data_IF_107212524961
#
_entry.id   IF_107212524961
#
_cell.length_a   1.000
_cell.length_b   1.000
_cell.length_c   1.000
_cell.angle_alpha   90.00
_cell.angle_beta   90.00
_cell.angle_gamma   90.00
#
_symmetry.space_group_name_H-M   'P 1'
#
loop_
_entity.id
_entity.type
_entity.pdbx_description
1 polymer ?
#
# COMPACT_ATOMS: atom_id res chain seq x y z
N UNK A 1 33.02 3.22 -14.44
CA UNK A 1 33.19 3.99 -15.50
C UNK A 1 34.17 5.05 -15.22
N UNK A 2 34.88 5.77 -16.12
CA UNK A 2 36.32 6.65 -16.24
C UNK A 2 35.89 7.64 -14.89
N UNK A 3 34.71 8.20 -14.97
CA UNK A 3 34.22 9.30 -13.79
C UNK A 3 33.87 8.78 -12.16
N UNK A 4 33.33 7.27 -12.06
CA UNK A 4 33.32 6.58 -11.10
C UNK A 4 35.13 5.95 -10.74
N UNK A 5 36.03 5.73 -11.28
CA UNK A 5 37.39 5.65 -11.10
C UNK A 5 37.83 6.47 -10.98
N UNK A 6 38.23 7.43 -11.06
CA UNK A 6 38.78 8.99 -10.55
C UNK A 6 37.99 9.42 -9.08
N UNK A 7 36.29 9.23 -8.87
CA UNK A 7 36.08 9.45 -7.77
C UNK A 7 36.76 8.42 -6.68
N UNK A 8 36.17 7.08 -6.88
CA UNK A 8 37.04 6.03 -6.25
C UNK A 8 38.51 6.42 -5.30
N UNK A 9 39.46 6.66 -6.63
CA UNK A 9 40.67 6.94 -5.87
C UNK A 9 40.49 8.27 -5.04
N UNK A 10 39.85 9.56 -5.37
CA UNK A 10 39.82 10.98 -4.55
C UNK A 10 38.82 10.49 -3.33
N UNK A 11 37.94 9.61 -3.27
CA UNK A 11 37.85 9.04 -1.48
C UNK A 11 38.64 8.10 -1.21
N UNK A 12 39.45 7.26 -1.51
CA UNK A 12 40.04 6.82 -0.97
C UNK A 12 41.94 7.45 -0.93
N UNK A 13 41.72 8.55 -1.28
CA UNK A 13 42.97 9.64 -0.61
C UNK A 13 42.60 10.32 0.41
N UNK A 14 41.14 10.80 0.18
CA UNK A 14 40.94 11.58 1.47
C UNK A 14 40.75 10.85 2.45
N UNK A 15 40.11 9.68 3.02
CA UNK A 15 40.19 8.31 3.92
C UNK A 15 41.73 8.53 4.90
N UNK A 16 42.54 8.04 3.69
CA UNK A 16 43.92 7.90 4.30
C UNK A 16 44.38 9.15 4.69
N UNK A 17 43.85 10.48 4.20
CA UNK A 17 44.36 11.41 4.95
C UNK A 17 43.83 11.76 6.37
N UNK A 18 42.51 11.40 6.73
CA UNK A 18 41.85 11.79 7.75
C UNK A 18 42.35 10.54 9.29
N UNK A 19 42.11 8.99 8.15
CA UNK A 19 42.51 8.25 9.23
C UNK A 19 42.91 7.15 8.58
N UNK A 20 44.64 7.12 8.78
CA UNK A 20 45.30 5.87 7.42
C UNK A 20 44.92 4.41 8.17
N UNK A 21 43.99 4.15 8.98
CA UNK A 21 43.76 3.13 9.95
C UNK A 21 42.46 2.58 9.08
N UNK A 22 41.83 3.35 8.74
CA UNK A 22 40.53 2.57 8.05
C UNK A 22 40.59 2.51 6.33
N UNK A 23 40.26 1.09 6.41
CA UNK A 23 40.01 0.71 4.87
C UNK A 23 38.83 0.89 4.14
N UNK A 24 39.01 2.05 3.33
CA UNK A 24 37.61 2.06 3.14
C UNK A 24 37.21 1.23 1.63
N UNK A 25 36.54 0.62 1.20
CA UNK A 25 36.21 -0.12 0.38
C UNK A 25 34.91 0.37 -0.55
N UNK A 26 35.08 1.15 -1.79
CA UNK A 26 33.76 1.88 -2.48
C UNK A 26 33.31 0.32 -3.78
N UNK A 27 31.96 0.21 -2.95
CA UNK A 27 31.36 -0.90 -3.94
C UNK A 27 30.84 0.19 -5.05
N UNK A 28 31.24 -0.32 -6.67
CA UNK A 28 30.94 0.36 -7.98
C UNK A 28 29.41 -0.31 -7.67
N UNK A 29 28.30 0.39 -7.80
CA UNK A 29 26.49 -0.49 -8.38
C UNK A 29 26.75 0.00 -9.80
N UNK A 30 25.91 -0.85 -10.69
CA UNK A 30 26.20 -1.19 -12.13
C UNK A 30 25.27 0.35 -12.29
N UNK A 31 24.76 1.30 -13.30
CA UNK A 31 24.37 1.87 -13.80
C UNK A 31 22.33 1.22 -14.03
N UNK A 32 21.52 2.38 -13.13
CA UNK A 32 20.52 1.75 -13.22
C UNK A 32 20.30 1.37 -14.63
N UNK A 33 19.04 0.69 -14.83
CA UNK A 33 18.36 0.33 -16.20
C UNK A 33 17.62 1.49 -16.91
N UNK A 34 17.61 1.29 -18.02
CA UNK A 34 16.92 2.50 -18.68
C UNK A 34 15.46 2.50 -18.18
N UNK A 35 14.53 1.25 -17.97
CA UNK A 35 13.67 1.26 -17.16
C UNK A 35 13.20 2.10 -16.16
N UNK A 36 14.40 2.51 -15.34
CA UNK A 36 14.20 3.26 -14.15
C UNK A 36 14.01 5.00 -14.38
N UNK A 37 14.99 5.29 -15.41
CA UNK A 37 14.69 6.76 -16.00
C UNK A 37 13.63 6.87 -16.77
N UNK A 38 12.96 5.87 -17.41
CA UNK A 38 11.60 5.61 -18.55
C UNK A 38 10.52 4.46 -17.61
N UNK A 39 10.08 5.41 -17.00
CA UNK A 39 8.93 4.04 -16.23
C UNK A 39 8.00 3.85 -17.40
N UNK A 40 8.01 2.76 -17.35
CA UNK A 40 6.96 1.86 -18.27
C UNK A 40 5.51 2.36 -18.42
N UNK A 41 5.07 3.03 -16.78
CA UNK A 41 3.49 2.84 -16.12
C UNK A 41 3.86 4.38 -15.70
N UNK A 42 2.03 5.06 -15.70
CA UNK A 42 2.43 6.52 -14.92
C UNK A 42 1.87 6.12 -13.55
N UNK A 43 3.02 6.96 -12.42
CA UNK A 43 2.60 6.91 -11.40
C UNK A 43 1.34 6.96 -10.81
N UNK A 44 0.98 5.95 -10.16
CA UNK A 44 -0.49 5.54 -9.66
C UNK A 44 -0.79 7.14 -8.51
N UNK A 45 -1.69 7.79 -8.61
CA UNK A 45 -2.05 8.62 -7.86
C UNK A 45 -2.71 7.77 -6.13
N UNK A 46 -2.19 8.66 -5.27
CA UNK A 46 -2.15 7.83 -3.51
C UNK A 46 -3.50 7.24 -3.11
N UNK A 47 -4.53 8.21 -3.98
CA UNK A 47 -6.23 7.62 -3.54
C UNK A 47 -6.52 6.26 -3.93
N UNK A 48 -5.95 5.99 -4.95
CA UNK A 48 -6.28 4.54 -6.00
C UNK A 48 -5.23 3.20 -5.73
N UNK A 49 -4.28 3.86 -4.61
CA UNK A 49 -2.90 2.50 -4.61
C UNK A 49 -4.19 1.64 -3.52
N UNK A 50 -3.42 0.36 -3.61
CA UNK A 50 -4.24 -0.50 -3.02
C UNK A 50 -3.08 -1.71 -2.08
N UNK A 51 -3.62 -2.08 -1.38
CA UNK A 51 -2.32 -3.14 -0.71
C UNK A 51 -1.49 -2.60 0.39
N UNK A 52 -1.60 -1.03 1.02
CA UNK A 52 -1.14 -0.17 1.65
C UNK A 52 -1.38 0.05 2.95
N UNK A 53 -0.30 0.19 3.63
CA UNK A 53 -0.59 0.30 5.26
C UNK A 53 -0.48 1.96 4.62
N UNK A 54 -0.93 2.80 5.65
CA UNK A 54 -1.59 4.25 5.37
C UNK A 54 -1.78 4.62 7.08
N UNK A 55 -1.49 6.09 7.27
CA UNK A 55 -1.26 6.99 8.14
C UNK A 55 -2.50 8.26 8.13
N UNK A 56 -3.64 7.90 9.07
CA UNK A 56 -4.36 9.41 8.85
C UNK A 56 -3.77 9.98 9.99
N UNK A 57 -3.83 11.51 10.29
CA UNK A 57 -3.70 12.67 11.39
C UNK A 57 -4.91 13.17 11.48
N UNK A 58 -5.20 13.80 12.76
CA UNK A 58 -6.07 14.54 12.74
C UNK A 58 -5.41 15.96 12.65
N UNK A 59 -6.57 17.26 12.42
CA UNK A 59 -5.99 18.46 12.13
C UNK A 59 -6.00 19.04 13.50
N UNK A 60 -6.57 19.07 14.40
CA UNK A 60 -6.98 19.62 15.41
C UNK A 60 -6.60 18.80 16.96
N UNK A 61 -5.83 17.71 16.83
CA UNK A 61 -4.73 17.17 17.55
C UNK A 61 -3.62 16.09 17.08
N UNK A 62 -2.99 16.01 17.68
CA UNK A 62 -1.21 15.39 17.73
C UNK A 62 -2.08 13.51 17.83
N UNK A 63 -3.23 13.37 17.22
CA UNK A 63 -4.20 11.57 17.24
C UNK A 63 -4.05 11.52 15.74
N UNK A 64 -2.95 10.35 16.13
CA UNK A 64 -2.31 9.77 14.28
C UNK A 64 -3.65 7.99 14.23
N UNK A 65 -3.75 7.43 13.36
CA UNK A 65 -4.36 6.69 13.02
C UNK A 65 -3.88 5.43 11.91
N UNK A 66 -3.55 4.74 11.99
CA UNK A 66 -2.50 3.56 11.22
C UNK A 66 -3.49 2.40 11.21
N UNK A 67 -3.58 2.21 9.49
CA UNK A 67 -4.70 1.44 8.99
C UNK A 67 -4.17 1.00 7.53
N UNK A 68 -4.32 -0.55 7.21
CA UNK A 68 -4.43 -1.25 6.45
C UNK A 68 -5.90 -1.08 5.33
N UNK A 69 -4.89 -1.67 4.30
CA UNK A 69 -6.24 -1.47 3.27
C UNK A 69 -5.52 -2.82 2.18
N UNK A 70 -6.79 -3.70 1.67
CA UNK A 70 -6.24 -4.42 0.22
C UNK A 70 -6.87 -3.94 -0.99
N UNK A 71 -7.86 -3.39 -0.52
CA UNK A 71 -8.21 -2.25 -1.59
C UNK A 71 -7.83 -1.34 -2.13
N UNK A 72 -8.26 -0.54 -2.98
CA UNK A 72 -7.60 1.20 -2.66
C UNK A 72 -8.10 2.18 -1.80
N UNK A 73 -7.18 2.71 -1.25
CA UNK A 73 -7.19 3.66 -0.02
C UNK A 73 -8.69 4.72 -0.45
N UNK A 74 -8.62 5.37 -1.26
CA UNK A 74 -9.88 5.98 -1.37
C UNK A 74 -11.28 5.24 -0.87
N UNK A 75 -11.51 3.58 -1.46
CA UNK A 75 -12.75 3.18 -0.86
C UNK A 75 -12.76 2.99 0.90
N UNK A 76 -11.72 3.01 1.17
CA UNK A 76 -11.11 2.55 2.51
C UNK A 76 -11.40 3.59 3.24
N UNK A 77 -11.17 5.04 2.92
CA UNK A 77 -11.50 6.53 3.56
C UNK A 77 -12.81 6.38 3.63
N UNK A 78 -13.82 6.13 2.48
CA UNK A 78 -15.19 6.22 2.57
C UNK A 78 -15.77 5.40 3.92
N UNK A 79 -15.04 4.50 3.60
CA UNK A 79 -15.34 3.66 5.01
C UNK A 79 -15.19 3.93 6.48
N UNK A 80 -14.48 4.62 6.53
CA UNK A 80 -14.44 5.66 7.67
C UNK A 80 -14.84 6.68 7.70
N UNK A 81 -16.03 7.07 6.90
CA UNK A 81 -16.91 8.56 6.89
C UNK A 81 -16.14 9.73 5.88
N UNK A 82 -15.25 9.68 5.03
CA UNK A 82 -14.56 10.54 4.47
C UNK A 82 -15.44 10.51 2.99
N UNK A 83 -15.61 12.33 2.89
CA UNK A 83 -16.31 13.03 1.72
C UNK A 83 -14.94 13.17 0.37
N UNK A 84 -14.77 12.27 0.18
CA UNK A 84 -13.62 12.70 -0.34
C UNK A 84 -14.37 13.07 -2.72
N UNK A 85 -14.68 14.10 -2.55
CA UNK A 85 -14.75 14.76 -3.77
C UNK A 85 -13.80 14.08 -4.88
N UNK A 86 -13.88 13.39 -5.76
CA UNK A 86 -12.84 13.09 -6.59
C UNK A 86 -13.00 13.59 -8.08
N UNK A 87 -13.68 15.11 -7.62
CA UNK A 87 -13.98 15.82 -9.04
C UNK A 87 -13.12 17.29 -8.72
N UNK A 88 -12.49 17.38 -7.82
CA UNK A 88 -11.32 18.27 -7.65
C UNK A 88 -9.98 18.16 -7.70
N UNK A 89 -10.04 17.69 -9.49
CA UNK A 89 -8.87 18.00 -9.61
C UNK A 89 -8.67 19.53 -10.23
N UNK A 90 -7.66 20.35 -9.20
CA UNK A 90 -7.85 21.96 -10.17
C UNK A 90 -7.05 21.67 -10.98
N UNK A 91 -6.63 20.54 -11.54
CA UNK A 91 -6.05 21.23 -12.95
C UNK A 91 -6.23 20.28 -14.43
N UNK A 92 -7.79 20.05 -14.38
CA UNK A 92 -8.14 19.71 -15.58
C UNK A 92 -8.68 20.94 -16.09
N UNK A 93 -7.47 21.72 -16.96
CA UNK A 93 -8.04 22.71 -17.94
C UNK A 93 -9.37 21.61 -18.65
N UNK A 94 -10.04 22.46 -19.10
CA UNK A 94 -11.47 22.14 -19.82
C UNK A 94 -10.61 22.07 -21.10
N UNK A 95 -9.67 21.42 -21.81
CA UNK A 95 -9.45 21.34 -22.94
C UNK A 95 -10.43 21.49 -24.03
N UNK A 96 -11.08 22.53 -24.41
CA UNK A 96 -11.88 22.96 -24.90
C UNK A 96 -11.80 22.76 -26.20
N UNK A 97 -11.46 21.66 -26.91
CA UNK A 97 -10.67 21.71 -28.37
C UNK A 97 -12.02 21.31 -28.98
N UNK A 98 -12.98 21.42 -29.75
CA UNK A 98 -13.89 21.22 -30.75
C UNK A 98 -13.53 19.77 -31.28
N UNK A 99 -13.28 19.08 -30.59
CA UNK A 99 -13.16 17.70 -31.44
C UNK A 99 -14.09 16.70 -31.72
N UNK A 100 -14.62 17.08 -32.78
CA UNK A 100 -16.24 17.23 -33.55
C UNK A 100 -15.91 16.40 -35.00
N UNK A 101 -14.75 16.56 -35.18
CA UNK A 101 -14.43 16.92 -36.87
C UNK A 101 -13.42 16.04 -37.33
N UNK A 102 -12.62 15.20 -36.78
CA UNK A 102 -11.26 14.49 -37.07
C UNK A 102 -11.51 13.14 -37.28
N UNK A 103 -12.12 12.67 -38.50
CA UNK A 103 -12.08 11.15 -38.73
C UNK A 103 -10.92 9.90 -38.57
N UNK A 104 -11.51 9.49 -37.14
CA UNK A 104 -10.35 8.28 -36.95
C UNK A 104 -10.15 7.34 -37.50
N UNK A 105 -8.91 7.08 -38.17
CA UNK A 105 -8.53 6.00 -39.55
C UNK A 105 -8.87 4.60 -39.16
N UNK A 106 -10.34 4.68 -38.63
CA UNK A 106 -11.00 3.02 -38.27
C UNK A 106 -10.31 2.10 -39.71
N UNK A 107 -9.97 1.41 -39.60
CA UNK A 107 -10.13 0.22 -41.01
C UNK A 107 -11.31 -0.45 -41.01
N UNK A 108 -11.89 -0.10 -42.89
CA UNK A 108 -13.09 -0.06 -43.54
C UNK A 108 -13.35 -1.59 -43.52
N UNK A 109 -12.90 -2.33 -42.33
CA UNK A 109 -13.16 -4.39 -42.38
C UNK A 109 -14.66 -4.06 -41.72
N UNK A 110 -14.86 -3.03 -41.05
CA UNK A 110 -16.12 -3.09 -39.98
C UNK A 110 -17.08 -2.38 -40.29
N UNK A 111 -16.90 -1.96 -41.45
CA UNK A 111 -18.08 -1.02 -42.14
C UNK A 111 -19.57 -1.37 -41.81
N UNK A 112 -19.40 -2.77 -42.04
CA UNK A 112 -20.87 -3.86 -42.66
C UNK A 112 -21.43 -4.47 -41.61
N UNK A 113 -20.70 -4.53 -40.27
CA UNK A 113 -20.85 -5.36 -39.17
C UNK A 113 -21.65 -4.29 -38.08
N UNK A 114 -22.77 -4.37 -38.11
CA UNK A 114 -23.35 -4.19 -37.03
C UNK A 114 -23.51 -5.03 -35.36
N UNK A 115 -22.03 -4.13 -35.25
CA UNK A 115 -21.72 -4.66 -33.45
C UNK A 115 -23.62 -4.16 -32.57
N UNK A 116 -24.37 -4.86 -32.23
CA UNK A 116 -24.92 -4.85 -31.63
C UNK A 116 -24.43 -4.83 -29.83
N UNK A 117 -24.29 -3.78 -29.23
CA UNK A 117 -23.70 -3.48 -28.54
C UNK A 117 -25.21 -3.09 -27.23
N UNK A 118 -25.21 -4.01 -26.60
CA UNK A 118 -26.01 -4.54 -25.56
C UNK A 118 -25.90 -2.92 -24.76
N UNK A 119 -26.77 -1.99 -25.06
CA UNK A 119 -27.00 -0.70 -23.94
C UNK A 119 -25.85 -0.83 -22.83
N UNK A 120 -25.00 -0.37 -22.15
CA UNK A 120 -24.79 -0.41 -20.62
C UNK A 120 -25.96 0.42 -20.14
N UNK A 121 -26.81 -0.36 -19.39
CA UNK A 121 -27.82 0.12 -18.68
C UNK A 121 -27.14 1.69 -17.79
N UNK A 122 -27.25 2.83 -18.49
CA UNK A 122 -26.94 3.96 -17.18
C UNK A 122 -27.31 3.72 -16.15
N UNK A 123 -26.92 2.37 -15.40
CA UNK A 123 -26.87 3.00 -14.05
C UNK A 123 -26.47 4.15 -13.27
N UNK A 124 -27.56 5.09 -13.49
CA UNK A 124 -27.50 5.98 -12.89
C UNK A 124 -26.80 6.39 -11.75
N UNK A 125 -26.12 6.76 -11.57
CA UNK A 125 -24.67 6.80 -10.89
C UNK A 125 -25.07 6.62 -8.89
N UNK A 126 -25.34 5.33 -8.71
CA UNK A 126 -25.86 5.22 -7.44
C UNK A 126 -25.36 6.45 -6.32
N UNK A 127 -25.92 7.60 -5.72
CA UNK A 127 -24.72 8.11 -4.93
C UNK A 127 -24.40 7.22 -3.96
N UNK A 128 -23.23 7.10 -3.98
CA UNK A 128 -22.61 6.02 -3.09
C UNK A 128 -23.07 6.82 -1.79
N UNK A 129 -23.88 5.81 -0.61
CA UNK A 129 -25.06 6.79 -0.17
C UNK A 129 -23.64 6.85 1.11
N UNK A 130 -23.14 7.87 1.82
CA UNK A 130 -21.98 8.25 2.50
C UNK A 130 -22.54 7.35 3.32
N UNK A 131 -21.58 6.44 4.19
CA UNK A 131 -22.24 5.57 5.66
C UNK A 131 -21.67 6.78 6.47
N UNK A 132 -22.67 7.43 7.10
CA UNK A 132 -22.50 8.60 8.17
C UNK A 132 -22.69 7.81 9.29
N UNK A 133 -22.79 5.90 9.19
CA UNK A 133 -23.07 5.51 10.17
C UNK A 133 -21.72 4.87 10.82
N UNK A 134 -20.51 4.78 10.43
CA UNK A 134 -19.39 4.10 10.88
C UNK A 134 -19.17 4.08 12.12
N UNK A 135 -18.92 3.20 12.78
CA UNK A 135 -18.50 2.87 14.42
C UNK A 135 -16.86 2.83 14.14
N UNK A 136 -16.05 3.72 13.41
CA UNK A 136 -14.48 3.59 13.14
C UNK A 136 -14.03 4.36 14.14
N UNK A 137 -12.71 4.34 14.90
CA UNK A 137 -11.96 4.82 16.16
C UNK A 137 -11.70 6.11 15.19
N UNK A 138 -11.39 6.62 14.04
CA UNK A 138 -11.30 7.30 12.95
C UNK A 138 -11.81 8.37 13.32
N UNK A 139 -13.73 7.84 12.81
CA UNK A 139 -14.92 8.44 13.08
C UNK A 139 -15.81 8.73 14.50
N UNK A 140 -15.39 7.85 15.18
CA UNK A 140 -15.81 8.36 16.79
C UNK A 140 -14.86 9.31 17.39
N UNK A 141 -13.19 9.29 16.91
CA UNK A 141 -12.67 10.59 17.10
C UNK A 141 -13.55 12.06 16.81
N UNK A 142 -13.82 11.66 15.69
CA UNK A 142 -14.21 13.31 15.03
C UNK A 142 -15.24 13.44 16.00
N UNK A 143 -16.04 12.21 15.72
CA UNK A 143 -17.63 13.00 16.90
C UNK A 143 -17.59 13.06 17.82
N UNK A 144 -16.84 12.47 18.56
CA UNK A 144 -16.59 12.50 20.23
C UNK A 144 -16.55 13.79 20.62
N UNK A 145 -15.19 14.27 19.52
CA UNK A 145 -13.98 15.37 20.37
C UNK A 145 -14.68 16.81 19.24
N UNK A 146 -15.35 16.56 18.16
CA UNK A 146 -15.33 18.03 17.03
C UNK A 146 -14.48 18.01 16.76
N UNK A 147 -13.53 17.46 16.21
CA UNK A 147 -12.38 17.13 15.16
C UNK A 147 -12.13 16.52 14.37
N UNK A 148 -11.51 17.34 13.37
CA UNK A 148 -11.65 16.83 11.80
C UNK A 148 -10.38 16.26 11.43
N UNK A 149 -10.29 14.90 10.32
CA UNK A 149 -9.73 13.74 9.81
C UNK A 149 -8.76 14.90 8.84
N UNK A 150 -8.03 15.05 8.43
CA UNK A 150 -6.82 15.05 7.52
C UNK A 150 -7.11 13.95 6.38
N UNK A 151 -8.27 13.90 5.88
CA UNK A 151 -8.16 12.77 4.62
C UNK A 151 -7.23 13.22 3.12
N UNK A 152 -6.69 13.86 3.46
CA UNK A 152 -6.41 14.46 1.49
C UNK A 152 -5.04 14.38 1.88
N UNK A 153 -4.65 14.42 2.79
CA UNK A 153 -2.77 14.30 3.08
C UNK A 153 -2.40 13.20 4.30
N UNK A 154 -2.78 11.81 4.02
CA UNK A 154 -2.71 10.69 4.24
C UNK A 154 -1.34 10.46 4.11
N UNK A 155 -0.65 9.83 4.67
CA UNK A 155 0.51 8.81 4.46
C UNK A 155 0.58 7.48 3.74
N UNK A 156 0.95 6.98 3.27
CA UNK A 156 1.73 5.85 2.99
C UNK A 156 3.33 5.32 3.26
N UNK A 157 2.60 4.30 4.59
CA UNK A 157 3.92 4.28 5.51
C UNK A 157 4.31 2.62 4.80
N UNK A 158 3.72 1.75 4.48
CA UNK A 158 4.15 0.49 3.70
C UNK A 158 3.20 -0.06 2.43
N UNK A 159 3.75 -0.82 1.72
CA UNK A 159 3.08 -1.41 0.44
C UNK A 159 3.76 -3.26 0.96
N UNK A 160 2.04 -4.00 0.71
CA UNK A 160 2.82 -5.26 0.22
C UNK A 160 2.04 -5.86 -1.01
N UNK A 161 2.22 -6.86 -1.53
CA UNK A 161 1.58 -8.04 -2.41
C UNK A 161 0.70 -8.90 -1.70
N UNK A 162 1.81 -9.28 -0.45
CA UNK A 162 1.03 -10.68 0.66
C UNK A 162 0.10 -10.24 1.33
N UNK A 163 -1.04 -10.31 1.34
CA UNK A 163 -2.43 -9.70 2.49
C UNK A 163 -1.67 -9.98 4.26
N UNK A 164 -0.75 -10.91 4.48
CA UNK A 164 -0.22 -11.73 5.65
C UNK A 164 1.06 -10.50 5.92
N UNK A 165 1.74 -10.46 5.11
CA UNK A 165 2.73 -9.34 5.03
C UNK A 165 2.63 -8.02 5.96
N UNK A 166 1.52 -7.71 4.83
CA UNK A 166 1.19 -6.99 5.06
C UNK A 166 0.46 -6.31 6.65
N UNK A 167 0.02 -7.25 6.83
CA UNK A 167 -0.77 -7.57 8.57
C UNK A 167 0.34 -7.56 9.55
N UNK A 168 1.35 -8.16 9.11
CA UNK A 168 2.93 -8.40 9.81
C UNK A 168 3.11 -6.25 10.21
N UNK A 169 3.17 -6.20 8.90
CA UNK A 169 4.06 -4.77 8.86
C UNK A 169 2.91 -3.69 9.38
N UNK A 170 1.25 -3.66 9.33
CA UNK A 170 0.76 -3.27 10.34
C UNK A 170 1.28 -3.59 11.74
N UNK A 171 1.15 -4.63 11.90
CA UNK A 171 1.29 -4.96 13.31
C UNK A 171 2.36 -4.31 14.31
N UNK A 172 3.79 -4.09 13.20
CA UNK A 172 4.98 -3.47 13.64
C UNK A 172 4.79 -2.20 13.87
N UNK A 173 4.29 -1.15 12.62
CA UNK A 173 4.20 -0.16 12.58
C UNK A 173 3.33 0.89 13.72
N UNK A 174 1.90 -0.05 13.99
CA UNK A 174 1.36 0.03 15.35
C UNK A 174 1.63 0.23 16.42
N UNK A 175 2.95 -1.08 16.54
CA UNK A 175 3.76 -1.25 17.93
C UNK A 175 4.94 -0.03 18.20
N UNK A 176 5.52 0.33 16.73
CA UNK A 176 7.06 0.77 17.25
C UNK A 176 6.21 1.97 17.15
N UNK A 177 5.25 3.19 16.61
CA UNK A 177 4.81 4.60 16.18
C UNK A 177 3.50 4.91 17.50
N UNK A 178 3.05 3.46 18.30
CA UNK A 178 1.61 3.96 19.48
C UNK A 178 0.88 5.02 19.06
N UNK A 179 0.18 4.63 18.00
CA UNK A 179 -1.17 5.54 17.33
C UNK A 179 -2.10 6.09 18.25
N UNK A 180 -2.22 7.12 18.74
CA UNK A 180 -3.40 7.08 19.78
C UNK A 180 -4.61 6.69 19.14
N UNK A 181 -4.96 6.39 17.88
CA UNK A 181 -6.27 6.52 17.81
C UNK A 181 -6.93 4.86 17.50
N UNK A 182 -5.95 4.28 17.44
CA UNK A 182 -5.42 2.62 17.29
C UNK A 182 -6.07 2.08 18.30
N UNK A 183 -7.69 1.26 18.48
CA UNK A 183 -7.79 0.55 19.73
C UNK A 183 -7.04 -0.77 20.03
N UNK A 184 -6.48 -0.99 18.88
CA UNK A 184 -6.17 -2.40 19.05
C UNK A 184 -4.62 -2.23 18.62
N UNK A 185 -3.46 -3.09 19.76
CA UNK A 185 -2.40 -3.22 19.71
C UNK A 185 -1.37 -3.65 18.51
N UNK A 186 -2.75 -4.66 17.72
CA UNK A 186 -1.47 -5.32 16.57
C UNK A 186 -2.89 -6.08 15.85
N UNK A 187 -2.51 -6.23 14.65
CA UNK A 187 -3.54 -6.91 13.45
C UNK A 187 -2.97 -8.31 13.54
N UNK A 188 -2.01 -8.58 13.90
CA UNK A 188 -1.23 -10.32 14.48
C UNK A 188 -0.55 -10.00 15.27
N UNK A 189 -0.09 -11.26 16.24
CA UNK A 189 0.17 -11.41 17.19
C UNK A 189 1.81 -11.52 16.57
N UNK A 190 2.66 -10.43 17.38
CA UNK A 190 3.78 -10.27 17.17
C UNK A 190 5.00 -11.46 18.33
N UNK A 191 4.82 -12.59 17.88
CA UNK A 191 5.56 -13.74 18.71
C UNK A 191 6.83 -13.91 18.29
N UNK A 192 7.67 -12.96 19.30
CA UNK A 192 9.22 -13.03 19.00
C UNK A 192 9.58 -14.42 19.60
N UNK A 193 10.58 -15.10 19.07
CA UNK A 193 11.20 -16.75 19.26
C UNK A 193 12.31 -16.17 19.93
N UNK A 194 12.75 -15.79 21.15
CA UNK A 194 14.22 -15.13 22.09
C UNK A 194 15.24 -16.32 21.82
N UNK A 195 15.21 -17.43 21.89
CA UNK A 195 15.39 -19.18 21.44
C UNK A 195 15.59 -19.07 20.30
N UNK A 196 14.85 -18.77 19.22
CA UNK A 196 15.39 -18.56 17.80
C UNK A 196 14.33 -19.66 17.50
N UNK A 197 13.79 -19.74 16.23
CA UNK A 197 12.97 -20.93 15.63
C UNK A 197 13.90 -22.39 15.60
N UNK A 198 13.09 -23.37 16.56
CA UNK A 198 13.71 -24.85 16.48
C UNK A 198 13.56 -25.42 15.56
N UNK A 199 14.64 -25.44 14.95
CA UNK A 199 15.22 -26.22 13.45
C UNK A 199 14.68 -27.71 13.43
N UNK A 200 13.75 -27.96 14.32
CA UNK A 200 13.72 -29.38 14.63
C UNK A 200 12.08 -29.00 13.87
N UNK A 201 12.04 -29.98 12.58
CA UNK A 201 10.96 -30.47 12.12
C UNK A 201 9.88 -31.23 12.80
N UNK A 202 8.71 -30.90 13.01
CA UNK A 202 7.49 -31.46 14.39
C UNK A 202 7.58 -32.73 13.17
N UNK A 203 7.83 -33.36 13.95
CA UNK A 203 7.37 -35.12 14.11
C UNK A 203 6.09 -35.29 14.15
N UNK A 204 5.40 -35.31 13.52
CA UNK A 204 3.79 -35.45 13.37
C UNK A 204 4.07 -37.19 13.10
N UNK A 205 3.59 -37.73 14.41
CA UNK A 205 3.68 -39.20 14.10
C UNK A 205 1.70 -39.26 14.18
N UNK A 206 1.61 -39.80 12.96
CA UNK A 206 0.11 -40.18 12.06
C UNK A 206 -0.15 -41.27 13.05
N UNK A 207 -1.20 -41.58 14.06
CA UNK A 207 -1.86 -42.76 14.63
C UNK A 207 -2.17 -43.70 13.51
N UNK A 208 -1.11 -44.62 13.63
CA UNK A 208 -1.35 -45.94 12.01
C UNK A 208 -3.05 -46.71 12.75
N UNK A 209 -3.77 -46.63 12.48
CA UNK A 209 -5.36 -47.44 12.56
C UNK A 209 -5.18 -48.22 13.09
N UNK A 210 -4.26 -49.78 13.51
CA UNK A 210 -4.24 -50.64 14.53
C UNK A 210 -4.28 -50.87 15.43
N UNK A 211 -3.70 -49.53 16.46
CA UNK A 211 -3.74 -49.35 17.70
C UNK A 211 -5.08 -49.24 18.61
N UNK A 212 -6.20 -49.28 17.78
CA UNK A 212 -7.24 -49.27 18.14
C UNK A 212 -8.14 -50.66 18.42
N UNK A 213 -7.88 -51.66 18.11
CA UNK A 213 -8.27 -52.97 18.35
C UNK A 213 -7.59 -53.88 19.69
N UNK A 214 -7.17 -53.39 20.96
CA UNK A 214 -6.79 -54.12 22.17
C UNK A 214 -7.26 -53.56 23.03
N UNK A 215 -8.73 -53.42 23.29
CA UNK A 215 -9.32 -53.10 24.81
C UNK A 215 -10.85 -53.55 24.44
N UNK A 216 -11.46 -54.49 24.12
CA UNK A 216 -12.28 -55.58 24.80
C UNK A 216 -11.84 -56.73 25.47
N UNK A 217 -11.70 -56.90 26.96
CA UNK A 217 -11.94 -58.10 27.60
C UNK A 217 -11.94 -57.66 28.75
N UNK A 218 -12.83 -58.35 29.74
CA UNK A 218 -13.24 -57.76 30.87
C UNK A 218 -14.15 -57.28 31.09
#
# INVERSE_FOLDING_TARGET
GKATDVFKKQITKLTKAIDPNVDLQPIQRPSCSLSQYFPLKDPIPKLIKSRVVYELNCSDCDATYIGKTVRHVSRRLHEHGATLDLNLQPDIIPLNSNIDSLPLRRSDRNKNKAVQYFPKTTVEARPFAHNTLTQSAVKQHELNNNHHIDWANFNILAKDNKNYQLLVKESLLINSLQPNLNRTTSSVPLIVFPEGLMSSKPKIKIRSTLDSLSLVDI
#
